data_IF_010344684975
#
_entry.id   IF_010344684975
#
_cell.length_a   1.000
_cell.length_b   1.000
_cell.length_c   1.000
_cell.angle_alpha   90.00
_cell.angle_beta   90.00
_cell.angle_gamma   90.00
#
_symmetry.space_group_name_H-M   'P 1'
#
loop_
_entity.id
_entity.type
_entity.pdbx_description
1 polymer ?
#
# COMPACT_ATOMS: atom_id res chain seq x y z
N UNK A 1 26.70 -23.51 -46.64
CA UNK A 1 26.11 -23.04 -45.53
C UNK A 1 26.50 -22.25 -44.54
N UNK A 2 27.29 -21.31 -44.41
CA UNK A 2 27.53 -20.32 -43.82
C UNK A 2 26.16 -19.24 -43.77
N UNK A 3 25.38 -19.61 -45.09
CA UNK A 3 24.28 -18.20 -45.16
C UNK A 3 23.53 -18.45 -44.19
N UNK A 4 22.84 -20.11 -44.30
CA UNK A 4 21.34 -20.47 -43.14
C UNK A 4 22.15 -20.57 -42.01
N UNK A 5 23.26 -20.48 -41.24
CA UNK A 5 23.78 -20.48 -40.18
C UNK A 5 23.41 -18.81 -39.63
N UNK A 6 24.18 -17.61 -40.34
CA UNK A 6 23.64 -16.38 -39.75
C UNK A 6 21.91 -16.45 -40.14
N UNK A 7 21.22 -17.03 -41.05
CA UNK A 7 19.40 -16.47 -41.00
C UNK A 7 19.10 -17.25 -39.56
N UNK A 8 19.57 -18.48 -39.09
CA UNK A 8 19.34 -19.30 -37.76
C UNK A 8 19.62 -18.75 -36.73
N UNK A 9 20.55 -17.94 -36.59
CA UNK A 9 21.10 -17.30 -35.74
C UNK A 9 20.45 -15.97 -35.67
N UNK A 10 20.48 -15.36 -36.45
CA UNK A 10 19.06 -13.91 -36.60
C UNK A 10 17.66 -13.94 -35.95
N UNK A 11 17.68 -15.36 -36.61
CA UNK A 11 16.10 -15.47 -36.43
C UNK A 11 16.03 -15.99 -34.46
N UNK A 12 16.86 -16.82 -33.85
CA UNK A 12 17.22 -17.05 -32.78
C UNK A 12 17.64 -15.50 -31.60
N UNK A 13 17.89 -14.69 -31.90
CA UNK A 13 18.70 -13.25 -31.61
C UNK A 13 17.29 -12.57 -31.50
N UNK A 14 16.17 -12.13 -32.59
CA UNK A 14 14.89 -11.84 -32.85
C UNK A 14 13.86 -12.61 -31.80
N UNK A 15 13.74 -13.85 -31.71
CA UNK A 15 13.03 -14.63 -30.90
C UNK A 15 13.40 -14.29 -29.47
N UNK A 16 14.85 -14.29 -29.09
CA UNK A 16 15.17 -14.41 -27.34
C UNK A 16 14.54 -12.32 -27.28
N UNK A 17 14.77 -11.60 -28.30
CA UNK A 17 14.75 -10.07 -27.69
C UNK A 17 13.29 -10.60 -27.56
N UNK A 18 12.74 -10.67 -28.85
CA UNK A 18 10.60 -10.72 -28.45
C UNK A 18 10.18 -11.49 -26.99
N UNK A 19 10.82 -12.18 -26.57
CA UNK A 19 10.83 -13.16 -25.72
C UNK A 19 10.62 -12.32 -24.38
N UNK A 20 12.12 -11.36 -24.26
CA UNK A 20 12.59 -10.64 -22.98
C UNK A 20 11.87 -9.15 -23.26
N UNK A 21 11.54 -8.88 -24.34
CA UNK A 21 10.22 -7.44 -24.07
C UNK A 21 9.00 -7.80 -23.61
N UNK A 22 8.32 -9.09 -23.93
CA UNK A 22 7.31 -9.59 -23.75
C UNK A 22 7.01 -9.99 -21.96
N UNK A 23 8.33 -10.46 -21.64
CA UNK A 23 8.86 -10.76 -20.35
C UNK A 23 8.78 -9.68 -19.39
N UNK A 24 9.54 -8.86 -19.59
CA UNK A 24 9.68 -7.16 -19.33
C UNK A 24 8.34 -6.27 -18.49
N UNK A 25 7.69 -6.42 -20.11
CA UNK A 25 5.92 -5.94 -20.14
C UNK A 25 5.35 -6.54 -18.95
N UNK A 26 5.13 -7.51 -18.91
CA UNK A 26 4.57 -8.40 -17.68
C UNK A 26 5.30 -8.43 -16.04
N UNK A 27 6.08 -8.24 -16.09
CA UNK A 27 7.25 -8.24 -14.69
C UNK A 27 6.29 -6.99 -14.40
N UNK A 28 6.91 -5.85 -15.39
CA UNK A 28 6.35 -4.65 -14.97
C UNK A 28 4.65 -4.49 -14.30
N UNK A 29 4.15 -5.23 -15.21
CA UNK A 29 2.35 -4.91 -14.69
C UNK A 29 2.07 -6.43 -13.37
N UNK A 30 3.10 -7.20 -13.01
CA UNK A 30 2.99 -7.78 -11.94
C UNK A 30 4.02 -6.92 -10.63
N UNK A 31 4.83 -6.55 -10.57
CA UNK A 31 5.72 -5.60 -9.91
C UNK A 31 4.39 -4.07 -9.55
N UNK A 32 4.19 -3.63 -10.33
CA UNK A 32 3.09 -2.56 -9.88
C UNK A 32 1.64 -3.26 -9.43
N UNK A 33 1.46 -4.15 -9.76
CA UNK A 33 0.05 -4.68 -8.49
C UNK A 33 0.94 -5.50 -7.24
N UNK A 34 1.78 -5.25 -7.12
CA UNK A 34 2.69 -5.54 -5.57
C UNK A 34 3.20 -4.12 -4.92
N UNK A 35 3.32 -3.44 -5.59
CA UNK A 35 3.93 -2.38 -5.08
C UNK A 35 2.45 -1.45 -5.59
N UNK A 36 1.66 -1.66 -5.19
CA UNK A 36 0.16 -0.48 -5.77
C UNK A 36 0.65 0.63 -4.83
N UNK A 37 0.70 0.37 -3.34
CA UNK A 37 1.17 1.74 -2.37
C UNK A 37 2.07 2.83 -3.06
N UNK A 38 3.02 2.04 -3.36
CA UNK A 38 4.21 3.23 -3.92
C UNK A 38 4.04 3.64 -5.40
N UNK A 39 2.81 3.24 -6.10
CA UNK A 39 2.97 3.60 -7.91
C UNK A 39 1.84 4.54 -7.21
N UNK A 40 0.62 4.06 -6.36
CA UNK A 40 -0.79 4.93 -6.52
C UNK A 40 -0.94 5.38 -5.27
N UNK A 41 -0.95 4.36 -3.73
CA UNK A 41 -1.49 5.40 -2.60
C UNK A 41 -0.53 5.26 -1.64
N UNK A 42 0.55 6.07 -1.60
CA UNK A 42 1.33 6.45 -1.00
C UNK A 42 0.59 6.52 0.71
N UNK A 43 1.33 5.07 1.46
CA UNK A 43 1.41 5.57 3.04
C UNK A 43 1.92 6.18 3.67
N UNK A 44 1.28 6.89 4.35
CA UNK A 44 1.74 7.81 5.79
C UNK A 44 1.94 7.25 7.34
N UNK A 45 3.05 7.26 7.53
CA UNK A 45 2.94 6.74 9.19
C UNK A 45 3.81 7.91 10.29
N UNK A 46 2.81 7.88 10.81
CA UNK A 46 3.57 8.79 11.93
C UNK A 46 3.12 8.01 13.47
N UNK A 47 4.19 8.23 14.34
CA UNK A 47 3.96 7.34 15.86
C UNK A 47 3.06 8.81 16.65
N UNK A 48 2.89 7.66 17.50
CA UNK A 48 1.75 8.70 18.45
C UNK A 48 2.89 8.18 19.54
N UNK A 49 2.38 9.23 20.67
CA UNK A 49 2.66 9.25 22.24
C UNK A 49 4.47 9.31 22.03
N UNK A 50 4.83 8.15 23.45
CA UNK A 50 6.40 8.34 23.74
C UNK A 50 7.15 7.38 22.69
N UNK A 51 8.78 7.73 22.76
CA UNK A 51 9.48 6.80 21.79
C UNK A 51 9.12 5.67 21.83
N UNK A 52 8.55 4.92 22.88
CA UNK A 52 8.86 3.50 23.21
C UNK A 52 7.48 3.23 22.77
N UNK A 53 6.57 3.81 22.05
CA UNK A 53 5.19 3.49 22.12
C UNK A 53 4.99 2.82 20.55
N UNK A 54 4.16 1.78 20.81
CA UNK A 54 3.81 0.70 19.49
C UNK A 54 2.89 1.88 18.68
N UNK A 55 1.91 2.95 19.24
CA UNK A 55 0.61 3.45 18.62
C UNK A 55 1.24 4.15 17.26
N UNK A 56 0.47 3.61 15.97
CA UNK A 56 0.84 4.88 14.94
C UNK A 56 -0.65 5.33 14.47
N UNK A 57 -0.11 6.63 13.85
CA UNK A 57 -1.39 6.87 12.82
C UNK A 57 -0.87 6.78 11.38
N UNK A 58 -1.82 5.68 10.38
CA UNK A 58 -1.70 5.64 9.44
C UNK A 58 -2.99 6.34 8.44
N UNK A 59 -2.51 6.72 7.13
CA UNK A 59 -2.99 7.56 6.57
C UNK A 59 -2.43 7.26 5.12
N UNK A 60 -3.82 7.23 4.13
CA UNK A 60 -2.99 6.69 2.56
C UNK A 60 -3.50 7.72 1.91
N UNK A 61 -2.58 8.47 0.93
CA UNK A 61 -2.88 9.16 -0.48
C UNK A 61 -2.38 9.11 -1.68
N UNK A 62 -3.24 9.44 -2.73
CA UNK A 62 -2.48 8.75 -3.52
C UNK A 62 -2.66 10.20 -5.30
N UNK A 63 -2.50 9.35 -6.24
CA UNK A 63 -2.86 10.22 -7.39
C UNK A 63 -4.01 8.91 -7.96
N UNK A 64 -4.89 9.28 -9.13
CA UNK A 64 -6.27 8.81 -9.89
C UNK A 64 -6.79 7.78 -9.50
N UNK A 65 -5.58 6.91 -8.81
CA UNK A 65 -6.06 5.33 -8.82
C UNK A 65 -6.39 5.02 -7.08
N UNK A 66 -5.72 6.31 -6.30
CA UNK A 66 -6.31 6.21 -4.91
C UNK A 66 -7.11 6.70 -3.99
N UNK A 67 -8.79 6.10 -4.43
CA UNK A 67 -9.85 6.37 -4.51
C UNK A 67 -9.92 6.29 -3.04
N UNK A 68 -10.99 6.17 -1.97
CA UNK A 68 -11.01 5.54 -0.86
C UNK A 68 -10.80 4.23 -0.35
N UNK A 69 -11.39 3.44 -1.26
CA UNK A 69 -11.69 2.04 -1.23
C UNK A 69 -9.40 1.49 -1.67
N UNK A 70 -9.49 2.22 -2.64
CA UNK A 70 -7.55 1.96 -2.52
C UNK A 70 -6.94 2.21 -1.02
N UNK A 71 -7.42 3.44 -0.80
CA UNK A 71 -6.61 4.41 0.55
C UNK A 71 -7.05 2.90 1.77
N UNK A 72 -8.34 2.78 1.50
CA UNK A 72 -8.42 1.12 3.16
C UNK A 72 -7.74 0.07 2.52
N UNK A 73 -7.81 -0.54 1.74
CA UNK A 73 -6.83 -1.45 1.22
C UNK A 73 -5.90 -1.13 1.48
N UNK A 74 -4.78 -0.11 1.33
CA UNK A 74 -3.51 0.40 1.58
C UNK A 74 -3.07 0.14 2.98
N UNK A 75 -4.43 0.80 3.67
CA UNK A 75 -4.05 0.93 5.42
C UNK A 75 -3.94 -0.47 6.00
N UNK A 76 -5.05 -0.99 5.59
CA UNK A 76 -5.04 -2.68 6.33
C UNK A 76 -4.14 -3.62 5.74
N UNK A 77 -3.61 -3.94 4.36
CA UNK A 77 -2.11 -3.87 4.18
C UNK A 77 -1.05 -3.24 4.88
N UNK A 78 -0.72 -2.96 5.38
CA UNK A 78 0.42 -1.79 6.21
C UNK A 78 -0.12 -2.38 7.76
N UNK A 79 -1.40 -2.20 8.18
CA UNK A 79 -1.42 -3.04 9.64
C UNK A 79 -0.96 -4.05 9.71
N UNK A 80 -1.23 -5.17 8.81
CA UNK A 80 -1.25 -6.71 8.50
C UNK A 80 0.83 -7.14 8.12
N UNK A 81 1.43 -5.68 7.72
CA UNK A 81 2.97 -6.08 6.98
C UNK A 81 3.85 -5.29 8.55
N UNK A 82 3.49 -4.74 9.38
CA UNK A 82 4.26 -3.37 9.69
C UNK A 82 4.08 -4.10 11.58
N UNK A 83 3.16 -4.90 11.64
CA UNK A 83 2.73 -5.48 13.25
C UNK A 83 2.98 -6.86 12.99
N UNK A 84 3.99 -7.68 13.45
CA UNK A 84 4.21 -9.21 13.65
C UNK A 84 3.39 -9.73 14.32
N UNK A 85 2.42 -10.55 14.00
CA UNK A 85 0.85 -11.25 15.47
C UNK A 85 2.18 -12.42 16.02
N UNK A 86 3.14 -12.50 15.82
CA UNK A 86 3.23 -13.85 16.75
C UNK A 86 4.18 -12.75 17.95
N UNK A 87 4.29 -11.35 17.90
CA UNK A 87 5.02 -10.31 18.91
C UNK A 87 4.34 -10.35 20.25
N UNK A 88 2.64 -9.81 19.35
CA UNK A 88 1.47 -9.83 20.45
C UNK A 88 0.39 -9.48 20.11
N UNK A 89 -0.70 -9.30 20.33
CA UNK A 89 -1.98 -9.18 20.14
C UNK A 89 -2.12 -7.53 19.47
N UNK A 90 -2.91 -7.27 18.49
CA UNK A 90 -2.39 -5.94 17.56
C UNK A 90 -3.99 -5.56 18.10
N UNK A 91 -4.41 -4.49 19.06
CA UNK A 91 -5.49 -3.77 18.49
C UNK A 91 -5.38 -2.07 17.38
N UNK A 92 -6.51 -2.66 16.72
CA UNK A 92 -6.58 -1.15 15.83
C UNK A 92 -8.01 -0.66 15.25
N UNK A 93 -8.28 1.29 15.46
CA UNK A 93 -9.23 1.11 14.21
C UNK A 93 -9.30 1.95 12.94
N UNK A 94 -10.00 1.88 12.19
CA UNK A 94 -10.04 2.82 11.00
C UNK A 94 -11.22 3.64 11.09
N UNK A 95 -11.11 5.00 10.84
CA UNK A 95 -11.45 5.98 10.76
C UNK A 95 -12.01 6.71 9.37
N UNK A 96 -13.40 6.81 8.52
CA UNK A 96 -13.97 7.18 7.79
C UNK A 96 -13.84 8.75 7.76
N UNK A 97 -13.80 9.20 6.88
CA UNK A 97 -14.01 10.43 6.80
C UNK A 97 -14.66 11.08 5.53
N UNK A 98 -15.69 11.49 6.50
CA UNK A 98 -17.22 11.78 5.85
C UNK A 98 -16.82 12.77 4.69
N UNK A 99 -16.30 13.94 4.95
CA UNK A 99 -15.70 14.92 4.47
C UNK A 99 -15.53 14.74 2.50
N UNK A 100 -15.23 13.78 2.89
CA UNK A 100 -14.09 12.99 1.34
C UNK A 100 -14.97 12.36 0.42
N UNK A 101 -15.13 12.56 -0.84
CA UNK A 101 -16.08 11.78 -1.60
C UNK A 101 -15.43 10.55 -1.66
N UNK A 102 -16.09 9.13 -2.24
CA UNK A 102 -15.92 7.94 -2.30
C UNK A 102 -14.57 7.53 -3.37
N UNK A 103 -14.98 8.37 -4.10
CA UNK A 103 -14.29 8.41 -5.02
C UNK A 103 -13.55 9.97 -5.45
N UNK A 104 -12.19 10.32 -5.24
CA UNK A 104 -11.84 11.57 -4.61
C UNK A 104 -10.91 11.14 -5.40
N UNK A 105 -10.46 12.48 -6.45
CA UNK A 105 -9.04 12.03 -7.46
C UNK A 105 -7.78 13.50 -6.74
N UNK A 106 -6.84 12.97 -6.17
CA UNK A 106 -5.98 14.18 -5.80
C UNK A 106 -5.49 14.39 -7.09
N UNK A 107 -5.61 15.27 -7.99
CA UNK A 107 -5.18 15.57 -9.22
C UNK A 107 -3.81 16.43 -9.00
N UNK A 108 -3.45 17.31 -7.60
CA UNK A 108 -3.06 18.27 -7.86
C UNK A 108 -1.56 17.74 -6.59
N UNK A 109 -0.58 18.74 -6.29
CA UNK A 109 0.68 18.36 -5.24
C UNK A 109 -0.21 18.05 -4.19
N UNK A 110 -0.77 18.78 -3.76
CA UNK A 110 -2.29 18.92 -2.31
C UNK A 110 -3.10 18.21 -2.49
N UNK A 111 -2.50 16.80 -2.45
CA UNK A 111 -3.79 15.78 -2.27
C UNK A 111 -4.97 15.63 -1.28
N UNK A 112 -5.19 17.18 -0.62
CA UNK A 112 -6.48 17.24 0.25
C UNK A 112 -6.49 16.10 0.93
N UNK A 113 -7.50 16.14 1.63
CA UNK A 113 -7.60 15.32 3.35
C UNK A 113 -7.76 13.81 2.96
N UNK A 114 -7.46 13.04 3.47
CA UNK A 114 -7.49 11.75 3.52
C UNK A 114 -8.97 10.78 3.68
N UNK A 115 -9.12 9.84 2.82
CA UNK A 115 -10.56 9.37 2.97
C UNK A 115 -10.53 8.53 4.25
N UNK A 116 -9.48 7.99 4.76
CA UNK A 116 -9.46 6.96 6.07
C UNK A 116 -8.31 7.41 6.78
N UNK A 117 -8.60 7.17 7.91
CA UNK A 117 -7.28 7.44 9.08
C UNK A 117 -7.38 5.97 9.86
N UNK A 118 -6.23 5.69 10.01
CA UNK A 118 -6.41 4.28 11.40
C UNK A 118 -5.15 4.19 12.03
N UNK A 119 -5.62 4.09 13.78
CA UNK A 119 -4.84 4.33 15.03
C UNK A 119 -4.90 2.24 15.14
N UNK A 120 -3.17 2.53 14.98
CA UNK A 120 -3.17 0.89 15.67
C UNK A 120 -1.52 0.54 16.74
N UNK A 121 -2.00 -0.49 16.62
CA UNK A 121 -0.73 -0.44 18.25
C UNK A 121 -1.05 -1.59 18.84
N UNK A 122 0.09 -2.19 19.74
CA UNK A 122 0.29 -3.55 20.77
C UNK A 122 -0.65 -3.34 21.54
N UNK A 123 -1.73 -4.66 22.45
CA UNK A 123 -2.05 -4.18 23.45
C UNK A 123 -1.30 -3.87 24.31
N UNK A 124 -0.20 -3.92 24.53
CA UNK A 124 0.57 -2.78 25.64
C UNK A 124 0.49 -1.47 25.67
N UNK A 125 0.21 -1.13 24.71
CA UNK A 125 -0.84 0.18 24.56
C UNK A 125 -2.19 0.24 24.36
N UNK A 126 -2.77 -0.51 24.64
CA UNK A 126 -4.09 -0.40 24.26
C UNK A 126 -5.33 0.41 24.56
N UNK A 127 -4.32 1.18 25.54
CA UNK A 127 -5.28 2.49 26.14
C UNK A 127 -4.88 3.51 25.34
N UNK A 128 -3.94 4.08 24.77
CA UNK A 128 -3.73 5.04 23.96
C UNK A 128 -4.59 4.40 22.90
N UNK A 129 -4.13 3.40 22.52
CA UNK A 129 -5.39 2.87 21.37
C UNK A 129 -6.71 3.51 21.03
N UNK A 130 -7.14 3.21 22.45
CA UNK A 130 -8.84 3.29 22.71
C UNK A 130 -9.16 4.83 22.85
N UNK A 131 -7.84 5.85 23.14
CA UNK A 131 -8.45 6.94 23.43
C UNK A 131 -8.23 7.53 22.00
N UNK A 132 -7.20 6.96 20.69
CA UNK A 132 -7.22 8.01 19.58
C UNK A 132 -8.25 7.23 18.47
N UNK A 133 -9.00 6.11 18.99
CA UNK A 133 -10.08 5.34 18.64
C UNK A 133 -11.66 6.03 18.70
N UNK A 134 -11.14 6.57 19.63
CA UNK A 134 -12.50 7.13 20.72
C UNK A 134 -14.33 6.58 20.19
N UNK A 135 -14.65 7.23 19.24
CA UNK A 135 -15.67 6.44 18.95
C UNK A 135 -15.86 5.42 18.36
N UNK A 136 -14.60 5.00 17.20
CA UNK A 136 -14.74 4.01 16.05
C UNK A 136 -14.65 2.52 17.22
N UNK A 137 -15.18 1.47 15.98
CA UNK A 137 -14.81 0.38 16.35
C UNK A 137 -13.38 -0.23 16.27
N UNK A 138 -13.17 -0.93 17.48
CA UNK A 138 -11.76 -1.50 17.46
C UNK A 138 -11.73 -2.89 17.28
N UNK A 139 -10.99 -2.82 16.33
CA UNK A 139 -10.41 -4.15 16.00
C UNK A 139 -9.10 -5.12 16.27
N UNK A 140 -9.44 -6.63 16.75
CA UNK A 140 -8.47 -7.21 16.94
C UNK A 140 -8.29 -8.31 16.03
N UNK A 141 -6.29 -8.73 16.52
CA UNK A 141 -5.74 -9.60 15.62
C UNK A 141 -4.79 -10.48 16.34
#
# INVERSE_FOLDING_TARGET
MARRKAQVNSLFQCTAVCLMLIAAVEYFKYATRIHYEWFHCTPTVEKIGTSDSSVIMLSSRGGPSCDKRGEFKTIVKRISRDFEPNSEHLSFCIKENADVPAVHYPIDENKGAPGYIAYAGYDSDLQLVKEMCADSPIYHF
#
